data_IF_662179823677
#
_entry.id   IF_662179823677
#
_cell.length_a   1.000
_cell.length_b   1.000
_cell.length_c   1.000
_cell.angle_alpha   90.00
_cell.angle_beta   90.00
_cell.angle_gamma   90.00
#
_symmetry.space_group_name_H-M   'P 1'
#
loop_
_entity.id
_entity.type
_entity.pdbx_description
1 polymer ?
#
# COMPACT_ATOMS: atom_id res chain seq x y z
N UNK A 1 -13.15 -8.97 -18.76
CA UNK A 1 -11.72 -9.84 -18.37
C UNK A 1 -11.14 -8.97 -17.91
N UNK A 2 -11.04 -7.55 -17.81
CA UNK A 2 -10.37 -6.26 -17.29
C UNK A 2 -10.51 -6.16 -16.00
N UNK A 3 -11.61 -6.43 -15.36
CA UNK A 3 -12.39 -6.35 -13.85
C UNK A 3 -11.46 -7.05 -13.38
N UNK A 4 -10.95 -8.47 -13.66
CA UNK A 4 -10.19 -8.78 -12.76
C UNK A 4 -8.79 -8.64 -12.79
N UNK A 5 -8.35 -8.32 -13.15
CA UNK A 5 -6.64 -7.52 -13.68
C UNK A 5 -6.46 -6.48 -12.66
N UNK A 6 -7.57 -5.65 -12.58
CA UNK A 6 -8.12 -4.23 -11.36
C UNK A 6 -7.60 -5.01 -9.91
N UNK A 7 -8.31 -6.19 -9.65
CA UNK A 7 -8.66 -6.78 -8.49
C UNK A 7 -7.16 -7.47 -7.58
N UNK A 8 -6.36 -8.08 -8.56
CA UNK A 8 -5.09 -8.59 -7.95
C UNK A 8 -4.08 -8.54 -8.32
N UNK A 9 -3.03 -7.77 -7.39
CA UNK A 9 -2.18 -7.39 -7.77
C UNK A 9 -1.00 -7.83 -8.19
N UNK A 10 -1.04 -9.34 -7.81
CA UNK A 10 -0.15 -10.46 -8.55
C UNK A 10 0.03 -10.56 -9.96
N UNK A 11 -1.23 -10.24 -10.58
CA UNK A 11 -1.60 -10.06 -11.97
C UNK A 11 -1.13 -8.81 -12.99
N UNK A 12 -0.94 -7.88 -11.91
CA UNK A 12 -0.44 -6.78 -12.27
C UNK A 12 1.00 -6.35 -13.20
N UNK A 13 0.85 -5.88 -14.44
CA UNK A 13 1.56 -5.65 -15.39
C UNK A 13 2.72 -4.06 -14.57
N UNK A 14 3.57 -3.80 -15.58
CA UNK A 14 4.25 -2.27 -15.38
C UNK A 14 3.53 -1.01 -15.70
N UNK A 15 2.22 -1.13 -16.34
CA UNK A 15 1.10 -0.33 -17.02
C UNK A 15 -0.10 -0.06 -15.83
N UNK A 16 -0.23 -1.38 -14.94
CA UNK A 16 -1.13 -1.35 -14.13
C UNK A 16 -0.51 -0.79 -13.06
N UNK A 17 0.63 -0.99 -12.27
CA UNK A 17 1.35 -0.74 -11.49
C UNK A 17 1.37 1.03 -11.17
N UNK A 18 2.42 1.58 -12.78
CA UNK A 18 2.14 3.07 -12.64
C UNK A 18 0.29 3.48 -12.64
N UNK A 19 -0.27 3.19 -12.82
CA UNK A 19 -1.72 3.25 -13.23
C UNK A 19 -1.90 3.61 -11.22
N UNK A 20 -1.48 2.55 -10.58
CA UNK A 20 -1.62 2.68 -9.10
C UNK A 20 -1.09 3.46 -8.37
N UNK A 21 0.37 3.92 -8.56
CA UNK A 21 1.12 4.76 -7.60
C UNK A 21 0.75 6.12 -7.96
N UNK A 22 -0.04 6.60 -9.18
CA UNK A 22 -0.59 7.36 -9.89
C UNK A 22 -2.15 7.64 -9.31
N UNK A 23 -2.86 7.08 -8.71
CA UNK A 23 -4.24 6.98 -8.60
C UNK A 23 -3.99 7.18 -6.67
N UNK A 24 -2.94 6.31 -6.22
CA UNK A 24 -2.33 6.49 -4.78
C UNK A 24 -1.76 8.01 -4.00
N UNK A 25 -0.91 8.67 -5.10
CA UNK A 25 -0.55 10.02 -5.23
C UNK A 25 -2.15 10.81 -4.72
N UNK A 26 -2.64 10.94 -6.16
CA UNK A 26 -4.04 11.73 -6.17
C UNK A 26 -4.94 11.97 -4.78
N UNK A 27 -5.19 10.39 -4.52
CA UNK A 27 -6.33 9.88 -3.47
C UNK A 27 -5.45 10.34 -2.15
N UNK A 28 -4.47 9.98 -2.05
CA UNK A 28 -4.18 10.58 -0.48
C UNK A 28 -3.17 11.50 -0.26
N UNK A 29 -3.25 12.52 -1.28
CA UNK A 29 -2.67 13.57 -1.88
C UNK A 29 -1.08 13.47 -1.59
N UNK A 30 -0.36 12.52 -1.77
CA UNK A 30 1.28 12.34 -1.26
C UNK A 30 1.77 13.15 -2.37
N UNK A 31 2.76 13.41 -1.62
CA UNK A 31 3.90 13.89 -2.25
C UNK A 31 4.51 13.26 -3.58
N UNK A 32 4.82 14.01 -4.63
CA UNK A 32 4.94 12.85 -6.34
C UNK A 32 6.08 12.03 -5.77
N UNK A 33 5.98 10.63 -6.17
CA UNK A 33 6.72 10.03 -6.09
C UNK A 33 7.83 9.69 -7.30
N UNK A 34 9.14 10.54 -7.15
CA UNK A 34 9.89 10.94 -7.89
C UNK A 34 10.24 9.62 -8.49
N UNK A 35 10.60 8.37 -8.06
CA UNK A 35 11.14 7.18 -8.42
C UNK A 35 10.31 6.20 -8.97
N UNK A 36 9.62 5.95 -9.32
CA UNK A 36 8.61 5.30 -10.22
C UNK A 36 9.07 4.06 -11.08
N UNK A 37 10.48 4.61 -11.51
CA UNK A 37 10.88 3.64 -12.44
C UNK A 37 11.90 2.31 -11.53
N UNK A 38 12.08 2.80 -10.39
CA UNK A 38 12.57 1.80 -9.46
C UNK A 38 11.40 0.53 -8.95
N UNK A 39 10.02 0.82 -8.80
CA UNK A 39 9.30 -0.02 -9.03
C UNK A 39 9.44 -1.42 -9.67
N UNK A 40 8.85 -2.69 -9.50
CA UNK A 40 9.02 -3.43 -10.08
C UNK A 40 8.48 -3.81 -11.54
N UNK A 41 8.61 -4.27 -12.34
CA UNK A 41 7.63 -4.34 -13.92
C UNK A 41 6.61 -5.55 -13.59
N UNK A 42 6.72 -6.01 -12.56
CA UNK A 42 5.23 -7.22 -12.39
C UNK A 42 4.37 -7.29 -11.13
N UNK A 43 3.62 -7.31 -10.82
CA UNK A 43 2.58 -7.71 -9.63
C UNK A 43 3.17 -8.44 -8.93
N UNK A 44 3.87 -9.96 -9.41
CA UNK A 44 4.73 -10.85 -8.47
C UNK A 44 5.41 -10.29 -7.72
N UNK A 45 6.46 -9.83 -8.41
CA UNK A 45 7.48 -8.96 -7.40
C UNK A 45 7.39 -8.07 -6.66
N UNK A 46 6.19 -7.19 -6.99
CA UNK A 46 5.53 -5.70 -6.25
C UNK A 46 5.12 -6.78 -5.47
N UNK A 47 4.31 -7.27 -4.49
CA UNK A 47 3.24 -8.30 -4.11
C UNK A 47 4.51 -9.01 -2.79
N UNK A 48 5.91 -9.23 -3.28
CA UNK A 48 6.98 -9.65 -2.82
C UNK A 48 7.79 -8.70 -1.96
N UNK A 49 7.87 -7.57 -2.15
CA UNK A 49 8.32 -6.15 -1.58
C UNK A 49 7.57 -6.26 0.29
N UNK A 50 9.00 -5.76 0.78
CA UNK A 50 8.04 -5.58 1.87
C UNK A 50 8.83 -4.15 2.44
N UNK A 51 8.24 -3.69 3.57
CA UNK A 51 8.00 -2.46 3.83
C UNK A 51 9.29 -1.41 3.86
N UNK A 52 10.61 -1.87 3.91
CA UNK A 52 11.89 -1.59 3.94
C UNK A 52 11.87 -1.26 2.26
N UNK A 53 11.32 -2.37 1.57
CA UNK A 53 11.72 -1.73 -0.03
C UNK A 53 11.05 -0.57 -0.46
N UNK A 54 9.89 -0.50 -0.06
CA UNK A 54 8.78 0.70 -0.63
C UNK A 54 10.03 1.91 0.60
N UNK A 55 10.29 1.88 1.29
CA UNK A 55 10.83 2.83 2.13
C UNK A 55 12.54 3.25 1.70
N UNK A 56 13.16 2.64 0.28
CA UNK A 56 14.09 2.81 -0.29
C UNK A 56 13.82 3.36 -1.49
N UNK A 57 12.80 2.88 -1.82
CA UNK A 57 12.27 3.83 -3.16
C UNK A 57 11.52 5.17 -2.92
N UNK A 58 10.60 4.93 -2.00
CA UNK A 58 9.37 6.47 -1.43
C UNK A 58 10.64 7.67 -0.99
N UNK A 59 11.28 6.57 -0.04
CA UNK A 59 12.36 7.55 0.82
C UNK A 59 10.86 8.06 1.97
N UNK A 60 10.30 8.90 1.71
CA UNK A 60 9.30 9.45 2.46
C UNK A 60 8.55 8.10 3.32
N UNK A 61 8.14 8.55 4.93
CA UNK A 61 7.58 7.82 5.37
C UNK A 61 6.09 7.59 5.92
N UNK A 62 5.17 8.51 5.50
CA UNK A 62 4.04 8.45 5.37
C UNK A 62 3.71 7.81 4.26
N UNK A 63 4.32 8.36 3.49
CA UNK A 63 4.11 7.86 1.80
C UNK A 63 4.48 6.20 1.50
N UNK A 64 5.48 6.12 1.96
CA UNK A 64 5.89 4.62 2.13
C UNK A 64 4.98 3.80 2.95
N UNK A 65 4.29 4.11 3.56
CA UNK A 65 2.99 3.43 4.99
C UNK A 65 1.90 3.50 4.09
N UNK A 66 1.29 4.80 3.58
CA UNK A 66 0.08 4.53 2.83
C UNK A 66 0.33 3.55 1.43
N UNK A 67 1.23 3.46 1.04
CA UNK A 67 1.46 2.63 -0.42
C UNK A 67 1.24 1.26 -0.31
N UNK A 68 1.88 1.13 1.52
CA UNK A 68 2.44 -0.47 1.57
C UNK A 68 0.98 -0.60 2.34
N UNK A 69 0.73 -0.17 2.81
CA UNK A 69 -0.97 -0.47 3.73
C UNK A 69 -1.76 -0.60 2.63
N UNK A 70 -1.88 0.05 1.89
CA UNK A 70 -2.84 -0.18 0.42
C UNK A 70 -2.45 -1.72 -0.48
N UNK A 71 -1.22 -1.82 -0.17
CA UNK A 71 -0.89 -2.90 -1.18
C UNK A 71 -1.09 -3.94 -0.69
N UNK A 72 -1.21 -4.27 0.69
CA UNK A 72 -1.44 -5.48 1.72
C UNK A 72 -3.21 -5.64 1.93
N UNK A 73 -3.74 -4.34 2.04
CA UNK A 73 -5.33 -4.35 2.01
C UNK A 73 -5.67 -5.07 0.45
N UNK A 74 -5.10 -5.00 -0.61
CA UNK A 74 -5.48 -5.25 -1.99
C UNK A 74 -5.30 -6.85 -2.09
N UNK A 75 -3.98 -7.37 -1.51
CA UNK A 75 -3.53 -8.55 -1.03
C UNK A 75 -4.59 -9.70 -0.10
N UNK A 76 -4.96 -8.73 0.59
CA UNK A 76 -5.79 -9.48 1.87
C UNK A 76 -7.19 -9.82 1.31
N UNK A 77 -7.80 -8.24 0.28
CA UNK A 77 -8.70 -8.50 -0.30
C UNK A 77 -9.10 -9.63 -1.69
N UNK A 78 -8.00 -10.08 -1.81
CA UNK A 78 -7.53 -11.29 -2.77
C UNK A 78 -7.64 -12.50 -2.07
N UNK A 79 -7.81 -12.36 -0.73
CA UNK A 79 -7.51 -13.94 -0.17
C UNK A 79 -6.17 -14.39 0.22
N UNK A 80 -5.17 -13.01 -0.10
CA UNK A 80 -3.37 -13.79 0.37
C UNK A 80 -3.25 -13.36 1.43
N UNK A 81 -2.69 -14.22 2.63
CA UNK A 81 -2.04 -14.10 4.08
C UNK A 81 -0.91 -13.18 3.37
N UNK A 82 -1.26 -11.77 4.37
CA UNK A 82 -0.02 -11.12 4.77
C UNK A 82 0.47 -11.51 5.80
N UNK A 83 2.08 -11.28 5.93
CA UNK A 83 2.89 -11.43 7.14
C UNK A 83 2.41 -10.73 8.48
N UNK A 84 1.80 -10.89 9.42
CA UNK A 84 1.45 -9.69 10.55
C UNK A 84 2.44 -9.69 11.07
N UNK A 85 3.46 -9.86 11.17
CA UNK A 85 4.48 -9.53 11.72
C UNK A 85 5.20 -8.02 10.94
N UNK A 86 4.80 -8.28 9.67
CA UNK A 86 5.29 -6.62 9.63
C UNK A 86 4.13 -5.59 9.71
N UNK A 87 2.94 -5.60 9.77
CA UNK A 87 2.31 -4.60 10.27
C UNK A 87 2.68 -4.31 11.74
N UNK A 88 2.95 -5.20 12.67
CA UNK A 88 3.25 -5.07 13.99
C UNK A 88 4.51 -4.30 14.13
N UNK A 89 5.44 -4.31 13.28
CA UNK A 89 6.69 -3.74 13.35
C UNK A 89 6.48 -2.35 12.30
N UNK A 90 5.77 -1.60 11.72
CA UNK A 90 5.12 -0.88 11.19
C UNK A 90 4.70 -0.34 12.54
N UNK A 91 3.50 -0.82 12.84
CA UNK A 91 2.81 -0.37 14.14
C UNK A 91 3.81 0.70 15.10
N UNK A 92 4.86 -0.50 15.43
CA UNK A 92 5.86 0.21 16.47
C UNK A 92 6.76 1.29 15.79
N UNK A 93 7.12 1.42 14.64
CA UNK A 93 8.15 2.10 14.09
C UNK A 93 7.25 3.59 13.85
N UNK A 94 5.32 3.38 13.56
CA UNK A 94 4.70 4.81 13.72
C UNK A 94 3.82 5.03 15.36
N UNK A 95 4.65 4.32 15.59
CA UNK A 95 4.25 4.10 17.45
C UNK A 95 4.97 5.50 18.04
N UNK A 96 4.92 6.89 17.83
CA UNK A 96 5.40 7.69 18.65
C UNK A 96 5.83 7.66 19.95
N UNK A 97 6.76 8.01 20.57
CA UNK A 97 7.24 7.43 21.90
C UNK A 97 6.53 8.43 22.84
N UNK A 98 5.53 8.61 23.31
CA UNK A 98 4.37 9.30 23.86
C UNK A 98 3.49 7.76 25.22
N UNK A 99 4.61 8.19 26.27
CA UNK A 99 4.07 7.65 27.75
C UNK A 99 2.72 7.86 27.68
N UNK A 100 1.65 7.34 27.53
CA UNK A 100 0.46 7.27 28.25
C UNK A 100 -0.61 7.45 27.12
N UNK A 101 -1.76 6.38 27.70
CA UNK A 101 -3.00 6.34 27.50
C UNK A 101 -3.49 6.03 26.35
N UNK A 102 -3.81 4.66 25.93
CA UNK A 102 -5.13 4.22 25.17
C UNK A 102 -5.23 5.08 24.57
N UNK A 103 -5.69 4.66 22.99
CA UNK A 103 -6.55 5.34 22.58
C UNK A 103 -6.56 4.19 20.81
N UNK A 104 -7.04 2.89 20.84
CA UNK A 104 -7.93 2.14 19.33
C UNK A 104 -8.32 3.23 18.93
N UNK A 105 -6.94 3.53 18.09
CA UNK A 105 -8.48 4.63 16.73
C UNK A 105 -8.65 4.01 15.57
N UNK A 106 -9.55 3.87 15.65
CA UNK A 106 -10.61 3.08 14.45
C UNK A 106 -10.40 2.95 12.95
N UNK A 107 -10.68 2.42 12.49
CA UNK A 107 -10.29 1.94 10.98
C UNK A 107 -11.13 2.89 10.14
N UNK A 108 -10.24 3.61 9.15
CA UNK A 108 -10.77 4.61 8.26
C UNK A 108 -12.22 4.15 7.14
N UNK A 109 -12.86 4.05 8.21
CA UNK A 109 -14.20 3.64 7.42
C UNK A 109 -14.41 4.71 6.07
N UNK A 110 -14.01 5.53 5.95
CA UNK A 110 -14.26 6.02 4.36
C UNK A 110 -13.47 4.94 3.21
N UNK A 111 -12.05 5.07 3.76
CA UNK A 111 -11.24 4.80 3.02
C UNK A 111 -11.47 3.24 2.10
N UNK A 112 -12.08 2.24 2.79
CA UNK A 112 -12.90 0.97 2.16
C UNK A 112 -13.44 1.27 0.83
N UNK A 113 -14.45 2.46 1.12
CA UNK A 113 -15.45 2.71 0.06
C UNK A 113 -14.90 3.11 -1.03
N UNK A 114 -13.33 3.49 -0.76
CA UNK A 114 -12.93 4.50 -2.33
C UNK A 114 -11.84 3.36 -2.86
N UNK A 115 -11.48 2.81 -2.08
CA UNK A 115 -10.72 1.68 -2.25
C UNK A 115 -11.56 0.78 -2.98
N UNK A 116 -12.65 0.18 -2.33
CA UNK A 116 -13.65 -0.59 -4.03
C UNK A 116 -14.04 -0.11 -5.14
N UNK A 117 -13.89 1.15 -5.05
CA UNK A 117 -13.85 2.14 -6.55
C UNK A 117 -12.75 1.96 -6.95
N UNK A 118 -11.46 1.75 -6.91
CA UNK A 118 -10.19 1.59 -7.52
C UNK A 118 -10.36 0.15 -8.18
N UNK A 119 -11.00 -1.14 -7.44
CA UNK A 119 -11.08 -2.06 -8.01
C UNK A 119 -12.04 -2.77 -9.13
N UNK A 120 -13.83 -1.69 -8.91
CA UNK A 120 -14.72 -1.64 -9.86
C UNK A 120 -14.60 -1.06 -11.22
#
# INVERSE_FOLDING_TARGET
MLELKGKYPYLWDYVDINKWLDWIEKEFILPPIVNKSYFPDNGAQLCSMNYYDFANIVIDKESTKILFDNLNHLKRACGHQVDEDEDDIIDWLFSDDSSGAESRSRPLDGSLDRFVSFID
#
